data_IF_563516367164
#
_entry.id   IF_563516367164
#
_cell.length_a   1.000
_cell.length_b   1.000
_cell.length_c   1.000
_cell.angle_alpha   90.00
_cell.angle_beta   90.00
_cell.angle_gamma   90.00
#
_symmetry.space_group_name_H-M   'P 1'
#
loop_
_entity.id
_entity.type
_entity.pdbx_description
1 polymer ?
#
# COMPACT_ATOMS: atom_id res chain seq x y z
N UNK A 1 5.90 0.32 -15.61
CA UNK A 1 6.91 0.26 -14.30
C UNK A 1 5.67 -0.77 -13.15
N UNK A 2 6.26 -1.71 -12.78
CA UNK A 2 5.96 -2.29 -12.02
C UNK A 2 6.58 -2.56 -10.79
N UNK A 3 6.98 -3.26 -8.93
CA UNK A 3 7.65 -4.07 -8.53
C UNK A 3 8.03 -5.34 -8.72
N UNK A 4 8.62 -5.60 -9.01
CA UNK A 4 9.08 -6.52 -9.47
C UNK A 4 9.82 -8.14 -8.50
N UNK A 5 10.36 -7.14 -7.57
CA UNK A 5 10.59 -8.01 -6.30
C UNK A 5 10.88 -7.23 -5.51
N UNK A 6 10.98 -7.82 -4.01
CA UNK A 6 11.65 -7.06 -2.45
C UNK A 6 12.84 -7.99 -2.28
N UNK A 7 13.76 -7.51 -1.61
CA UNK A 7 14.77 -8.08 -1.06
C UNK A 7 14.94 -7.73 0.82
N UNK A 8 14.43 -8.33 1.57
CA UNK A 8 14.72 -8.03 3.42
C UNK A 8 16.24 -8.62 3.60
N UNK A 9 16.58 -8.05 4.36
CA UNK A 9 17.84 -8.54 5.08
C UNK A 9 18.06 -8.31 6.70
N UNK A 10 17.96 -8.59 7.54
CA UNK A 10 17.65 -8.81 8.65
C UNK A 10 16.48 -7.97 9.31
N UNK A 11 15.79 -7.69 8.73
CA UNK A 11 14.48 -6.68 8.90
C UNK A 11 13.21 -7.53 9.80
N UNK A 12 13.28 -7.04 10.83
CA UNK A 12 11.86 -7.37 11.76
C UNK A 12 11.92 -9.18 12.07
N UNK A 13 11.11 -9.92 11.41
CA UNK A 13 11.32 -11.32 11.15
C UNK A 13 11.81 -12.05 10.32
N UNK A 14 12.60 -11.26 9.74
CA UNK A 14 13.20 -12.02 8.25
C UNK A 14 15.00 -11.82 8.71
N UNK A 15 15.09 -12.81 8.73
CA UNK A 15 16.77 -12.96 9.14
C UNK A 15 17.51 -13.81 7.56
N UNK A 16 18.65 -12.89 7.51
CA UNK A 16 19.54 -13.01 6.64
C UNK A 16 18.78 -12.72 5.34
N UNK A 17 19.34 -12.63 4.23
CA UNK A 17 18.84 -12.43 2.88
C UNK A 17 17.60 -13.06 2.62
N UNK A 18 16.30 -12.24 2.48
CA UNK A 18 15.29 -13.18 1.72
C UNK A 18 14.68 -12.35 0.70
N UNK A 19 14.89 -12.63 -0.83
CA UNK A 19 14.32 -12.28 -1.85
C UNK A 19 12.59 -12.89 -1.98
N UNK A 20 11.77 -11.90 -2.57
CA UNK A 20 9.92 -12.09 -3.06
C UNK A 20 10.23 -11.78 -4.21
N UNK A 21 9.83 -12.50 -4.68
CA UNK A 21 9.53 -12.36 -6.16
C UNK A 21 8.06 -11.37 -6.51
N UNK A 22 7.90 -11.03 -7.47
CA UNK A 22 6.16 -10.77 -7.62
C UNK A 22 5.83 -10.92 -8.65
N UNK A 23 4.52 -10.97 -9.00
CA UNK A 23 3.79 -10.89 -10.34
C UNK A 23 3.70 -9.87 -11.30
N UNK A 24 2.69 -9.70 -11.79
CA UNK A 24 2.51 -8.84 -12.74
C UNK A 24 1.73 -7.54 -11.63
N UNK A 25 0.69 -6.89 -12.08
CA UNK A 25 -0.29 -6.11 -11.28
C UNK A 25 -1.08 -6.29 -10.19
N UNK A 26 -1.38 -7.30 -9.95
CA UNK A 26 -2.29 -8.13 -9.04
C UNK A 26 -1.37 -9.20 -8.00
N UNK A 27 -1.53 -9.34 -6.79
CA UNK A 27 -0.48 -9.98 -6.06
C UNK A 27 -1.30 -10.23 -5.09
N UNK A 28 -1.53 -11.84 -4.62
CA UNK A 28 -1.68 -11.98 -3.49
C UNK A 28 -0.55 -12.83 -2.42
N UNK A 29 -0.87 -12.18 -1.19
CA UNK A 29 0.38 -13.06 -0.10
C UNK A 29 0.00 -13.86 0.42
N UNK A 30 -0.63 -15.34 0.74
CA UNK A 30 -0.91 -16.15 1.52
C UNK A 30 0.84 -16.66 2.52
N UNK A 31 0.13 -17.79 3.57
CA UNK A 31 0.64 -18.57 4.49
C UNK A 31 0.27 -18.18 5.82
N UNK A 32 1.49 -18.72 6.71
CA UNK A 32 0.96 -19.19 7.92
C UNK A 32 0.82 -17.58 8.83
N UNK A 33 -0.20 -18.00 9.79
CA UNK A 33 -0.19 -16.80 10.75
C UNK A 33 1.14 -16.27 11.48
N UNK A 34 1.30 -15.01 12.05
CA UNK A 34 2.74 -14.84 12.13
C UNK A 34 3.69 -14.93 11.77
N UNK A 35 3.92 -15.23 10.20
CA UNK A 35 4.71 -15.79 9.40
C UNK A 35 5.71 -14.47 9.09
N UNK A 36 5.58 -13.54 8.94
CA UNK A 36 5.83 -12.07 8.29
C UNK A 36 5.02 -11.23 7.49
N UNK A 37 4.14 -11.76 6.66
CA UNK A 37 3.23 -11.16 5.42
C UNK A 37 2.86 -9.68 5.41
N UNK A 38 2.38 -9.23 6.63
CA UNK A 38 2.44 -7.69 6.96
C UNK A 38 3.65 -7.09 7.32
N UNK A 39 4.30 -8.06 7.57
CA UNK A 39 6.16 -7.13 7.42
C UNK A 39 6.10 -6.81 5.85
N UNK A 40 6.09 -7.23 5.05
CA UNK A 40 6.17 -6.96 3.68
C UNK A 40 5.96 -5.90 3.55
N UNK A 41 4.58 -5.65 3.50
CA UNK A 41 3.72 -4.13 3.56
C UNK A 41 4.67 -3.17 4.15
N UNK A 42 5.03 -3.04 5.17
CA UNK A 42 5.23 -2.47 6.56
C UNK A 42 7.26 -2.22 5.67
N UNK A 43 7.49 -3.17 5.10
CA UNK A 43 9.07 -3.21 4.27
C UNK A 43 8.89 -1.91 2.93
N UNK A 44 8.16 -2.33 2.06
CA UNK A 44 7.67 -1.59 1.24
C UNK A 44 7.03 0.03 1.50
N UNK A 45 6.31 0.33 2.54
CA UNK A 45 6.13 1.70 3.23
C UNK A 45 7.36 1.85 3.50
N UNK A 46 7.69 1.38 4.34
CA UNK A 46 9.68 2.31 4.96
C UNK A 46 10.32 2.42 3.83
N UNK A 47 10.49 1.34 2.75
CA UNK A 47 11.13 1.50 2.00
C UNK A 47 10.70 2.92 1.14
N UNK A 48 9.55 3.09 1.10
CA UNK A 48 8.93 4.77 -0.02
C UNK A 48 9.18 5.75 1.21
N UNK A 49 8.99 5.70 2.44
CA UNK A 49 9.84 6.52 3.40
C UNK A 49 11.24 6.96 3.18
N UNK A 50 12.00 6.11 2.91
CA UNK A 50 13.14 6.38 2.88
C UNK A 50 13.45 7.09 1.49
N UNK A 51 12.77 6.35 -0.09
CA UNK A 51 13.23 7.08 -1.22
C UNK A 51 12.53 8.39 -0.99
N UNK A 52 11.99 9.51 -0.65
CA UNK A 52 11.16 10.10 -0.45
C UNK A 52 12.05 10.92 0.62
N UNK A 53 12.44 10.40 1.30
CA UNK A 53 13.41 11.32 2.24
C UNK A 53 14.96 11.27 1.82
N UNK A 54 15.19 10.21 1.02
CA UNK A 54 16.55 10.65 -0.19
C UNK A 54 16.37 11.48 -1.08
N UNK A 55 15.64 12.03 -1.66
CA UNK A 55 15.37 13.12 -2.10
C UNK A 55 16.10 14.28 -1.83
N UNK A 56 16.35 15.55 -2.71
CA UNK A 56 16.68 16.70 -2.13
C UNK A 56 15.64 17.80 -1.76
N UNK A 57 15.93 18.71 -1.26
CA UNK A 57 14.87 19.75 -0.70
C UNK A 57 14.42 20.59 -2.37
N UNK A 58 14.91 20.67 -3.26
CA UNK A 58 14.18 20.80 -4.40
C UNK A 58 13.16 19.58 -4.86
N UNK A 59 13.82 18.27 -4.65
CA UNK A 59 12.98 17.25 -5.11
C UNK A 59 13.34 16.94 -7.15
N UNK A 60 14.44 17.33 -6.99
CA UNK A 60 15.54 17.06 -8.16
C UNK A 60 16.34 15.84 -8.62
N UNK A 61 16.76 15.79 -7.59
CA UNK A 61 18.50 14.70 -7.26
C UNK A 61 17.90 13.97 -6.00
N UNK A 62 18.62 12.72 -5.75
CA UNK A 62 18.97 12.18 -4.53
C UNK A 62 19.89 13.09 -3.79
N UNK A 63 20.27 13.03 -2.57
CA UNK A 63 20.95 13.58 -1.82
C UNK A 63 22.59 12.98 -1.79
N UNK A 64 23.49 13.94 -2.02
CA UNK A 64 24.73 12.87 -1.77
C UNK A 64 24.92 11.47 -0.32
N UNK A 65 26.37 10.94 -1.00
CA UNK A 65 26.26 9.63 0.25
C UNK A 65 27.22 10.25 1.03
N UNK A 66 27.76 11.48 1.29
CA UNK A 66 27.87 12.02 1.97
C UNK A 66 26.92 12.77 3.06
N UNK A 67 26.45 13.36 2.86
CA UNK A 67 24.65 13.67 3.96
C UNK A 67 24.19 12.90 4.09
N UNK A 68 24.45 12.55 5.95
CA UNK A 68 23.59 11.55 6.64
C UNK A 68 22.20 11.80 6.24
N UNK A 69 21.55 10.83 6.24
CA UNK A 69 20.00 11.20 6.15
C UNK A 69 18.97 10.13 7.49
N UNK A 70 18.39 10.97 8.44
CA UNK A 70 17.73 10.15 9.38
C UNK A 70 16.68 10.11 9.61
N UNK A 71 15.94 9.16 9.77
CA UNK A 71 14.27 9.18 10.17
C UNK A 71 14.14 9.08 11.61
N UNK A 72 13.12 9.96 12.19
CA UNK A 72 12.63 9.37 13.82
C UNK A 72 11.68 8.51 13.36
N UNK A 73 12.06 7.66 14.72
CA UNK A 73 11.06 6.50 15.15
C UNK A 73 9.73 6.77 15.27
N UNK A 74 9.69 7.97 15.40
CA UNK A 74 8.25 8.52 15.84
C UNK A 74 7.07 9.36 14.27
N UNK A 75 8.00 9.11 12.96
CA UNK A 75 7.58 8.86 12.00
C UNK A 75 7.01 7.68 11.19
N UNK A 76 7.56 6.57 11.49
CA UNK A 76 7.68 5.24 11.82
C UNK A 76 6.19 4.48 12.46
N UNK A 77 5.69 5.30 12.68
CA UNK A 77 3.87 5.20 13.03
C UNK A 77 3.24 3.62 12.17
N UNK A 78 3.81 3.97 11.11
CA UNK A 78 2.53 2.23 9.83
C UNK A 78 3.54 1.36 10.69
N UNK A 79 4.64 1.14 10.77
CA UNK A 79 5.50 0.00 11.33
C UNK A 79 4.59 -0.49 12.78
N UNK A 80 4.70 -1.85 12.74
CA UNK A 80 4.05 -2.70 13.95
C UNK A 80 5.23 -2.81 15.32
N UNK A 81 5.97 -1.57 15.60
CA UNK A 81 7.50 -1.93 16.63
C UNK A 81 6.88 -1.54 18.07
N UNK A 82 7.30 -1.88 18.87
CA UNK A 82 7.12 -1.17 20.27
C UNK A 82 8.36 -0.56 21.13
N UNK A 83 9.63 -0.72 20.52
CA UNK A 83 11.00 -0.65 20.49
C UNK A 83 11.79 -0.10 19.38
N UNK A 84 12.04 0.32 19.14
CA UNK A 84 13.56 1.15 18.21
C UNK A 84 14.33 -0.60 17.92
N UNK A 85 14.07 -1.48 18.44
CA UNK A 85 14.83 -2.45 18.20
C UNK A 85 14.16 -3.40 17.22
N UNK A 86 12.97 -3.49 18.15
CA UNK A 86 12.29 -3.97 16.76
C UNK A 86 11.82 -4.17 15.28
N UNK A 87 12.71 -3.13 14.65
CA UNK A 87 12.90 -2.93 13.45
C UNK A 87 13.80 -3.73 12.59
N UNK A 88 14.78 -4.63 14.02
CA UNK A 88 15.73 -5.35 13.21
C UNK A 88 15.65 -7.01 13.63
N UNK A 89 16.12 -7.73 13.07
CA UNK A 89 16.38 -9.51 13.45
C UNK A 89 16.85 -9.53 14.56
N UNK A 90 16.61 -10.27 15.86
CA UNK A 90 17.33 -10.27 16.35
C UNK A 90 17.77 -9.45 17.53
N UNK A 91 19.13 -9.09 17.56
CA UNK A 91 20.26 -8.42 18.03
C UNK A 91 21.13 -7.43 17.03
N UNK A 92 20.28 -7.56 15.56
CA UNK A 92 21.04 -6.76 14.51
C UNK A 92 20.76 -5.32 15.13
N UNK A 93 21.75 -4.21 14.71
CA UNK A 93 21.60 -3.08 14.48
C UNK A 93 21.25 -2.30 13.18
N UNK A 94 21.14 -2.97 12.63
CA UNK A 94 21.44 -2.87 10.84
C UNK A 94 20.47 -3.96 9.81
N UNK A 95 19.81 -3.22 9.15
CA UNK A 95 18.52 -4.19 7.94
C UNK A 95 18.93 -3.55 6.75
N UNK A 96 18.47 -4.13 5.27
CA UNK A 96 18.84 -3.61 4.55
C UNK A 96 17.24 -3.79 3.83
N UNK A 97 16.74 -3.10 3.01
CA UNK A 97 15.19 -3.25 2.69
C UNK A 97 15.73 -2.85 0.57
N UNK A 98 15.60 -3.78 -0.11
CA UNK A 98 15.64 -3.48 -1.64
C UNK A 98 14.07 -3.62 -2.28
N UNK A 99 13.98 -2.79 -3.41
CA UNK A 99 13.24 -2.79 -4.19
C UNK A 99 13.40 -2.91 -6.22
N UNK A 100 12.98 -3.78 -6.49
CA UNK A 100 13.45 -3.69 -7.54
C UNK A 100 12.40 -3.36 -9.07
N UNK A 101 12.13 -2.60 -9.55
CA UNK A 101 11.38 -2.14 -10.77
C UNK A 101 11.44 -2.85 -12.06
N UNK A 102 10.48 -3.24 -12.72
CA UNK A 102 10.62 -3.89 -13.75
C UNK A 102 9.77 -3.17 -15.11
N UNK A 103 10.12 -2.87 -16.17
CA UNK A 103 8.90 -2.40 -17.04
C UNK A 103 8.43 -3.83 -18.08
N UNK A 104 7.16 -3.36 -17.94
CA UNK A 104 6.43 -4.36 -18.56
C UNK A 104 7.05 -4.49 -20.81
N UNK A 105 7.74 -5.62 -21.19
CA UNK A 105 8.23 -4.94 -22.14
C UNK A 105 9.60 -4.74 -22.32
N UNK A 106 10.51 -4.67 -21.27
CA UNK A 106 11.75 -3.73 -21.27
C UNK A 106 12.77 -5.09 -19.99
N UNK A 107 13.81 -5.49 -20.74
CA UNK A 107 14.83 -5.96 -20.05
C UNK A 107 15.54 -5.45 -18.36
N UNK A 108 14.99 -4.19 -18.82
CA UNK A 108 15.86 -2.68 -18.10
C UNK A 108 15.29 -2.97 -16.25
N UNK A 109 16.26 -3.07 -15.34
CA UNK A 109 15.90 -3.57 -14.30
C UNK A 109 15.97 -2.16 -13.38
N UNK A 110 15.43 -1.84 -12.44
CA UNK A 110 16.44 -0.77 -11.41
C UNK A 110 16.28 -1.32 -9.70
N UNK A 111 17.18 -1.75 -9.36
CA UNK A 111 16.96 -2.16 -7.99
C UNK A 111 18.13 -1.51 -7.39
N UNK A 112 17.29 -0.66 -6.21
CA UNK A 112 17.04 0.54 -5.33
C UNK A 112 17.20 -0.08 -3.99
N UNK A 113 18.24 0.09 -3.40
CA UNK A 113 18.24 -0.54 -1.94
C UNK A 113 18.45 0.41 -0.82
N UNK A 114 18.26 0.31 0.37
CA UNK A 114 18.50 1.05 1.45
C UNK A 114 19.08 0.25 2.59
N UNK A 115 19.93 0.56 3.49
CA UNK A 115 20.80 0.20 4.29
C UNK A 115 20.08 1.15 5.59
N UNK A 116 19.46 0.75 6.56
CA UNK A 116 19.28 1.16 7.78
C UNK A 116 19.86 1.05 9.09
N UNK A 117 20.02 1.63 9.64
CA UNK A 117 21.33 1.33 11.31
C UNK A 117 21.04 2.36 11.87
N UNK A 118 20.55 1.57 13.32
CA UNK A 118 20.51 2.05 14.40
C UNK A 118 22.03 2.61 15.20
N UNK A 119 22.13 4.24 15.39
CA UNK A 119 23.20 4.28 15.88
C UNK A 119 23.95 4.23 17.18
N UNK A 120 25.00 3.60 17.47
CA UNK A 120 25.71 3.30 18.85
C UNK A 120 24.87 3.55 20.02
N UNK A 121 24.98 5.38 19.99
CA UNK A 121 24.45 6.13 21.19
C UNK A 121 22.79 6.20 20.93
N UNK A 122 22.49 5.90 22.12
CA UNK A 122 20.65 5.90 22.27
C UNK A 122 20.28 7.22 21.54
N UNK A 123 19.27 6.91 20.35
CA UNK A 123 18.65 8.55 20.24
C UNK A 123 17.42 7.73 19.53
N UNK A 124 16.69 8.88 19.30
CA UNK A 124 15.21 8.54 18.75
C UNK A 124 15.07 8.44 16.95
N UNK A 125 16.25 8.22 16.40
CA UNK A 125 16.48 8.23 14.94
C UNK A 125 17.17 7.21 14.27
N UNK A 126 16.67 6.85 13.27
CA UNK A 126 17.53 5.57 12.31
C UNK A 126 18.42 6.24 11.24
N UNK A 127 19.44 6.13 11.14
CA UNK A 127 20.28 6.34 9.64
C UNK A 127 19.92 5.75 8.48
N UNK A 128 19.61 6.54 7.38
CA UNK A 128 19.15 5.46 6.18
C UNK A 128 20.41 6.14 5.43
N UNK A 129 20.84 4.72 4.76
CA UNK A 129 22.34 4.91 3.35
C UNK A 129 21.63 4.27 2.21
N UNK A 130 21.76 5.07 1.04
CA UNK A 130 21.62 4.29 -0.44
C UNK A 130 22.68 3.48 -0.71
N UNK A 131 22.30 2.39 -0.92
CA UNK A 131 23.59 1.15 -1.64
C UNK A 131 23.60 1.27 -2.74
N UNK A 132 24.65 0.69 -3.26
CA UNK A 132 24.72 1.15 -4.79
C UNK A 132 24.56 2.27 -5.79
N UNK A 133 25.22 3.41 -5.65
CA UNK A 133 24.37 5.05 -5.78
C UNK A 133 24.22 5.00 -7.05
N UNK A 134 25.13 4.34 -7.63
CA UNK A 134 25.07 4.63 -9.03
C UNK A 134 24.03 3.77 -9.86
N UNK A 135 22.71 2.82 -9.02
CA UNK A 135 21.85 2.41 -9.80
C UNK A 135 20.62 3.22 -9.10
N UNK A 136 20.78 4.72 -8.42
CA UNK A 136 19.65 5.83 -8.15
C UNK A 136 20.20 6.49 -9.10
N UNK A 137 21.81 6.59 -9.83
CA UNK A 137 21.43 7.55 -10.59
C UNK A 137 20.91 6.98 -12.45
N UNK A 138 21.32 5.88 -12.30
CA UNK A 138 20.36 5.45 -13.64
C UNK A 138 19.35 5.24 -13.67
N UNK A 139 18.37 5.10 -12.34
CA UNK A 139 17.09 5.04 -12.15
C UNK A 139 16.81 6.20 -12.17
N UNK A 140 17.61 7.73 -11.58
CA UNK A 140 17.09 9.11 -12.29
C UNK A 140 16.94 9.57 -13.67
N UNK A 141 18.22 8.86 -14.52
CA UNK A 141 18.20 8.94 -15.87
C UNK A 141 17.18 8.93 -16.40
N UNK A 142 16.77 7.63 -16.31
CA UNK A 142 15.72 7.45 -16.81
C UNK A 142 14.12 7.66 -16.32
N UNK A 143 14.18 8.41 -15.01
CA UNK A 143 12.92 9.22 -14.97
C UNK A 143 12.74 10.58 -15.88
N UNK A 144 14.30 10.96 -15.87
CA UNK A 144 14.13 11.91 -16.72
C UNK A 144 13.88 11.75 -17.85
N UNK A 145 14.36 10.61 -18.61
CA UNK A 145 13.74 10.30 -20.24
C UNK A 145 12.83 10.53 -20.52
N UNK A 146 11.83 9.72 -19.52
CA UNK A 146 10.38 9.58 -19.54
C UNK A 146 9.82 10.75 -19.11
N UNK A 147 10.16 11.75 -18.64
CA UNK A 147 9.27 13.18 -18.15
C UNK A 147 9.05 13.01 -16.64
N UNK A 148 8.79 12.01 -15.70
CA UNK A 148 8.61 11.51 -14.71
C UNK A 148 9.57 12.10 -13.54
N UNK A 149 8.73 13.03 -12.82
CA UNK A 149 9.54 13.22 -11.48
C UNK A 149 9.69 12.35 -10.57
N UNK A 150 11.04 12.61 -9.72
CA UNK A 150 10.87 11.65 -8.98
C UNK A 150 9.64 11.52 -7.57
N UNK A 151 9.28 12.90 -7.29
CA UNK A 151 8.24 12.55 -6.64
C UNK A 151 7.04 12.36 -7.14
N UNK A 152 6.63 12.26 -8.40
CA UNK A 152 5.59 11.63 -9.35
C UNK A 152 6.03 10.42 -9.43
N UNK A 153 7.07 9.69 -9.09
CA UNK A 153 7.16 8.37 -9.27
C UNK A 153 6.52 7.21 -8.96
N UNK A 154 6.43 7.23 -7.42
CA UNK A 154 6.21 6.45 -6.46
C UNK A 154 4.84 6.62 -5.50
N UNK A 155 3.81 6.00 -5.27
CA UNK A 155 2.72 6.07 -4.43
C UNK A 155 2.35 4.88 -3.68
N UNK A 156 2.95 4.64 -2.45
CA UNK A 156 2.55 3.24 -1.99
C UNK A 156 1.44 3.68 -0.97
N UNK A 157 -0.16 3.01 -0.93
CA UNK A 157 -0.82 3.20 0.46
C UNK A 157 -1.55 1.77 0.85
N UNK A 158 -1.42 1.62 2.13
CA UNK A 158 -1.91 0.77 2.92
C UNK A 158 -3.58 0.74 3.23
N UNK A 159 -4.61 0.03 2.69
CA UNK A 159 -5.87 0.34 3.64
C UNK A 159 -6.13 -1.30 4.15
N UNK A 160 -6.86 -0.68 5.57
CA UNK A 160 -7.29 -1.84 6.89
C UNK A 160 -8.47 -1.66 6.60
N UNK A 161 -8.96 -2.91 7.32
CA UNK A 161 -10.72 -3.06 6.98
C UNK A 161 -11.29 -1.89 8.25
N UNK A 162 -12.34 -1.55 7.73
CA UNK A 162 -12.80 -0.18 8.46
C UNK A 162 -13.90 -0.29 9.15
N UNK A 163 -14.06 -0.19 10.52
CA UNK A 163 -14.82 -0.58 11.27
C UNK A 163 -15.48 1.01 11.54
N UNK A 164 -15.05 2.04 11.46
CA UNK A 164 -15.71 3.17 12.13
C UNK A 164 -14.95 4.04 11.04
N UNK A 165 -15.69 5.28 10.77
CA UNK A 165 -15.09 6.54 9.85
C UNK A 165 -15.74 7.75 10.92
N UNK A 166 -15.17 9.07 10.70
CA UNK A 166 -15.22 9.60 11.56
C UNK A 166 -16.47 10.90 11.30
N UNK A 167 -17.31 10.88 12.39
CA UNK A 167 -19.02 11.18 12.23
C UNK A 167 -18.44 12.91 11.71
N UNK A 168 -17.69 14.07 12.12
CA UNK A 168 -17.59 15.09 10.88
C UNK A 168 -16.26 14.89 10.48
N UNK A 169 -16.52 14.83 9.17
CA UNK A 169 -14.57 15.10 8.02
C UNK A 169 -14.92 16.48 7.34
N UNK A 170 -14.24 17.09 7.84
CA UNK A 170 -13.51 18.12 7.03
C UNK A 170 -13.70 18.40 5.88
N UNK A 171 -13.16 19.69 4.91
CA UNK A 171 -13.39 19.25 3.43
C UNK A 171 -11.63 19.41 3.72
N UNK A 172 -10.68 19.04 2.94
CA UNK A 172 -9.25 18.98 2.72
C UNK A 172 -8.97 18.82 1.40
N UNK A 173 -7.34 19.88 1.06
CA UNK A 173 -6.97 19.54 0.48
C UNK A 173 -5.77 18.11 -0.12
N UNK A 174 -5.82 18.06 -1.58
CA UNK A 174 -5.27 16.87 -1.79
C UNK A 174 -3.59 16.56 -1.16
N UNK A 175 -3.16 17.18 -0.31
CA UNK A 175 -1.58 17.24 0.04
C UNK A 175 -2.13 16.96 1.39
N UNK A 176 -3.28 17.51 2.30
CA UNK A 176 -3.89 17.07 3.08
C UNK A 176 -4.17 15.92 3.46
N UNK A 177 -4.96 15.39 2.52
CA UNK A 177 -5.52 13.97 2.82
C UNK A 177 -4.44 13.30 2.30
N UNK A 178 -3.45 13.36 1.39
CA UNK A 178 -2.29 12.72 0.94
C UNK A 178 -1.35 12.48 2.58
N UNK A 179 -1.07 13.58 3.58
CA UNK A 179 -0.37 13.39 4.61
C UNK A 179 -1.00 12.45 5.79
N UNK A 180 -2.73 12.56 5.89
CA UNK A 180 -3.67 12.05 6.66
C UNK A 180 -3.13 10.50 6.08
N UNK A 181 -3.10 9.85 4.98
CA UNK A 181 -2.95 8.51 4.66
C UNK A 181 -1.07 8.40 5.15
N UNK A 182 -0.32 8.98 4.27
CA UNK A 182 1.34 9.11 4.95
C UNK A 182 1.15 8.25 6.32
N UNK A 183 0.57 9.39 7.42
CA UNK A 183 -0.19 8.68 8.65
C UNK A 183 -0.94 7.35 8.94
N UNK A 184 -1.06 6.88 8.01
CA UNK A 184 -2.00 5.67 8.60
C UNK A 184 -3.38 5.70 9.11
N UNK A 185 -3.99 7.34 8.82
CA UNK A 185 -5.29 7.89 8.85
C UNK A 185 -5.96 7.25 7.69
N UNK A 186 -5.88 6.90 6.60
CA UNK A 186 -7.02 6.83 5.46
C UNK A 186 -8.32 6.86 5.68
N UNK A 187 -8.66 6.02 6.90
CA UNK A 187 -10.22 5.64 6.91
C UNK A 187 -11.02 7.47 7.74
N UNK A 188 -10.05 8.18 8.16
CA UNK A 188 -10.50 9.79 8.55
C UNK A 188 -10.90 10.45 7.38
N UNK A 189 -10.28 9.99 5.99
CA UNK A 189 -10.43 11.00 5.18
C UNK A 189 -11.16 10.17 3.86
N UNK A 190 -12.16 9.09 4.80
CA UNK A 190 -13.06 8.69 3.58
C UNK A 190 -14.38 9.41 2.30
N UNK A 191 -14.61 10.22 3.23
CA UNK A 191 -15.20 11.06 2.41
C UNK A 191 -15.04 11.96 1.31
N UNK A 192 -13.44 12.54 1.63
CA UNK A 192 -12.75 13.15 0.89
C UNK A 192 -12.52 12.42 -0.35
N UNK A 193 -12.07 11.20 0.24
CA UNK A 193 -11.08 10.27 -1.20
C UNK A 193 -12.49 10.22 -2.22
N UNK A 194 -13.80 9.56 -1.40
CA UNK A 194 -14.96 9.52 -2.25
C UNK A 194 -15.25 10.68 -3.29
N UNK A 195 -15.31 12.40 -2.67
CA UNK A 195 -15.85 13.32 -3.65
C UNK A 195 -14.43 13.92 -4.67
N UNK A 196 -13.40 12.65 -4.29
CA UNK A 196 -12.08 13.21 -5.24
C UNK A 196 -12.44 12.03 -6.14
N UNK A 197 -12.96 10.83 -6.12
CA UNK A 197 -13.52 10.24 -7.40
C UNK A 197 -14.22 10.54 -8.55
N UNK A 198 -14.16 9.90 -9.62
CA UNK A 198 -15.24 9.67 -10.13
C UNK A 198 -16.22 9.23 -9.40
N UNK A 199 -17.61 9.52 -9.75
CA UNK A 199 -18.61 9.09 -8.34
C UNK A 199 -19.35 8.00 -9.12
N UNK A 200 -19.52 8.00 -10.26
CA UNK A 200 -20.35 7.13 -11.68
C UNK A 200 -19.46 5.55 -11.42
N UNK A 201 -18.06 5.80 -12.08
CA UNK A 201 -17.14 4.52 -12.32
C UNK A 201 -16.98 3.75 -10.48
N UNK A 202 -16.99 4.79 -9.22
CA UNK A 202 -17.03 4.58 -8.09
C UNK A 202 -18.24 3.14 -7.62
N UNK A 203 -19.55 4.21 -7.98
CA UNK A 203 -20.59 3.83 -7.79
C UNK A 203 -20.96 2.23 -8.46
N UNK A 204 -20.22 2.33 -9.82
CA UNK A 204 -20.43 1.56 -11.07
C UNK A 204 -20.21 -0.06 -10.04
N UNK A 205 -18.80 0.22 -9.50
CA UNK A 205 -17.62 -0.54 -9.40
C UNK A 205 -18.13 -1.44 -7.91
N UNK A 206 -18.71 -0.14 -7.13
CA UNK A 206 -19.10 -1.11 -5.48
C UNK A 206 -20.61 -1.49 -5.72
N UNK A 207 -21.37 -1.30 -6.92
CA UNK A 207 -23.11 -2.06 -7.32
C UNK A 207 -22.57 -3.37 -7.54
N UNK A 208 -21.11 -3.31 -7.95
CA UNK A 208 -20.81 -4.58 -8.93
C UNK A 208 -20.70 -5.43 -7.68
N UNK A 209 -19.47 -5.42 -7.06
CA UNK A 209 -18.99 -5.92 -6.01
C UNK A 209 -20.06 -6.22 -4.52
N UNK A 210 -20.79 -5.30 -4.02
CA UNK A 210 -21.85 -5.32 -2.87
C UNK A 210 -22.82 -6.51 -3.65
N UNK A 211 -23.54 -6.15 -4.90
CA UNK A 211 -24.81 -7.09 -5.25
C UNK A 211 -25.87 -5.84 -4.87
N UNK A 212 -26.01 -4.50 -4.54
CA UNK A 212 -26.73 -3.54 -4.00
C UNK A 212 -26.91 -2.58 -5.09
N UNK A 213 -28.42 -1.81 -5.36
CA UNK A 213 -28.58 -1.19 -5.56
C UNK A 213 -28.14 0.46 -4.73
N UNK A 214 -27.56 1.25 -5.16
CA UNK A 214 -27.51 2.75 -4.60
C UNK A 214 -26.89 3.66 -4.89
N UNK A 215 -26.97 5.24 -4.61
CA UNK A 215 -26.64 5.87 -5.27
C UNK A 215 -25.98 7.00 -4.12
N UNK A 216 -24.67 7.70 -4.49
CA UNK A 216 -24.09 8.37 -3.90
C UNK A 216 -24.76 9.35 -3.42
N UNK A 217 -25.28 10.60 -2.46
CA UNK A 217 -25.74 11.78 -2.66
C UNK A 217 -24.14 13.16 -1.96
N UNK A 218 -23.75 13.57 -3.39
CA UNK A 218 -22.98 14.23 -3.09
C UNK A 218 -22.74 15.54 -3.08
N UNK A 219 -22.44 16.12 -1.78
CA UNK A 219 -23.04 18.02 -1.37
C UNK A 219 -22.63 18.61 -2.93
N UNK A 220 -23.62 19.70 -2.82
CA UNK A 220 -23.36 20.79 -3.76
C UNK A 220 -22.64 21.79 -3.85
N UNK A 221 -21.84 22.41 -5.09
CA UNK A 221 -20.85 23.22 -5.02
C UNK A 221 -21.32 24.39 -3.83
N UNK A 222 -22.62 25.07 -3.47
CA UNK A 222 -22.81 25.40 -2.72
C UNK A 222 -22.89 25.39 -1.37
N UNK A 223 -23.14 23.74 -0.65
CA UNK A 223 -22.88 23.27 0.34
C UNK A 223 -21.19 23.28 1.05
N UNK A 224 -20.64 23.15 -0.29
CA UNK A 224 -19.03 23.10 -0.01
C UNK A 224 -18.66 24.31 0.48
N UNK A 225 -18.71 25.47 -0.02
CA UNK A 225 -18.27 26.58 0.17
C UNK A 225 -18.91 27.23 1.47
N UNK A 226 -20.00 26.72 1.73
CA UNK A 226 -20.80 27.27 3.21
C UNK A 226 -20.61 26.35 4.68
N UNK A 227 -20.57 24.71 4.68
CA UNK A 227 -20.11 24.05 4.99
C UNK A 227 -18.83 23.38 6.02
N UNK A 228 -18.97 23.54 6.60
CA UNK A 228 -16.65 23.12 7.64
C UNK A 228 -17.09 21.70 7.40
N UNK A 229 -18.14 20.81 7.42
CA UNK A 229 -17.74 19.40 6.97
C UNK A 229 -19.10 18.89 6.01
N UNK A 230 -17.98 17.36 5.52
CA UNK A 230 -18.78 16.85 4.33
C UNK A 230 -19.93 15.81 4.80
N UNK A 231 -21.35 16.97 3.93
CA UNK A 231 -22.49 16.00 4.33
C UNK A 231 -22.73 14.92 2.96
N UNK A 232 -22.45 13.34 3.40
CA UNK A 232 -22.12 12.25 2.01
C UNK A 232 -22.88 11.48 2.57
N UNK A 233 -24.36 11.43 1.97
CA UNK A 233 -24.87 9.79 2.09
C UNK A 233 -25.40 9.12 0.66
N UNK A 234 -25.90 8.04 1.36
CA UNK A 234 -25.70 6.44 0.40
C UNK A 234 -27.67 6.58 0.17
N UNK A 235 -28.28 6.74 -0.64
CA UNK A 235 -29.77 6.51 -0.99
C UNK A 235 -29.50 4.93 -1.28
N UNK A 236 -30.74 4.29 -0.85
CA UNK A 236 -30.96 2.93 -1.13
C UNK A 236 -32.41 2.44 -0.66
N UNK A 237 -32.59 2.10 -1.51
CA UNK A 237 -34.53 1.75 -1.39
C UNK A 237 -35.58 3.07 -1.00
N UNK A 238 -35.53 4.13 -1.99
CA UNK A 238 -35.50 5.53 -1.28
C UNK A 238 -35.05 6.25 0.09
N UNK A 239 -34.41 5.37 1.39
CA UNK A 239 -33.64 6.01 2.62
C UNK A 239 -32.71 6.59 1.77
N UNK A 240 -32.40 7.45 2.38
CA UNK A 240 -31.07 8.59 2.73
C UNK A 240 -30.35 8.44 3.46
N UNK A 241 -29.12 7.72 3.89
CA UNK A 241 -28.47 7.49 5.53
C UNK A 241 -27.16 7.92 4.74
N UNK A 242 -26.13 8.48 6.04
CA UNK A 242 -25.50 8.95 6.11
C UNK A 242 -23.93 7.51 5.82
N UNK A 243 -22.60 7.96 5.21
CA UNK A 243 -22.26 7.15 4.39
C UNK A 243 -21.25 6.43 5.28
N UNK A 244 -21.16 7.17 6.87
CA UNK A 244 -20.16 6.41 8.06
C UNK A 244 -21.55 5.66 8.53
N UNK A 245 -22.71 5.78 8.29
CA UNK A 245 -23.44 4.79 9.38
C UNK A 245 -23.97 3.74 8.06
N UNK A 246 -22.93 3.16 6.74
CA UNK A 246 -23.18 1.85 6.33
C UNK A 246 -22.67 1.02 7.28
N UNK A 247 -22.64 -0.67 6.67
CA UNK A 247 -22.21 -1.43 7.31
C UNK A 247 -20.91 -1.47 7.16
N UNK A 248 -20.02 -2.35 7.83
CA UNK A 248 -18.92 -2.22 7.63
C UNK A 248 -17.91 -2.97 5.98
N UNK A 249 -18.81 -3.94 5.55
CA UNK A 249 -18.60 -4.72 4.46
C UNK A 249 -18.54 -3.26 3.10
N UNK A 250 -19.92 -2.58 3.48
CA UNK A 250 -19.84 -1.12 2.41
C UNK A 250 -18.24 -0.61 2.73
N UNK A 251 -18.15 0.25 3.97
CA UNK A 251 -17.08 1.08 3.87
C UNK A 251 -15.87 0.26 3.59
N UNK A 252 -15.82 -0.84 3.50
CA UNK A 252 -14.52 -1.65 3.08
C UNK A 252 -14.23 -1.50 1.81
N UNK A 253 -15.42 -1.78 0.98
CA UNK A 253 -15.83 -1.62 -0.93
C UNK A 253 -15.36 -0.18 -0.93
N UNK A 254 -16.09 0.67 -0.28
CA UNK A 254 -15.84 2.39 -0.50
C UNK A 254 -14.28 2.81 -0.02
N UNK A 255 -13.43 2.23 1.24
CA UNK A 255 -12.20 2.53 1.31
C UNK A 255 -11.56 1.75 0.10
N UNK A 256 -11.61 0.57 -0.33
CA UNK A 256 -10.42 0.17 -1.32
C UNK A 256 -10.79 0.75 -2.68
N UNK A 257 -11.84 1.14 -3.35
CA UNK A 257 -12.22 1.90 -4.60
C UNK A 257 -11.72 3.05 -4.19
N UNK A 258 -12.00 3.67 -3.66
CA UNK A 258 -11.96 5.19 -3.34
C UNK A 258 -10.67 5.94 -3.03
N UNK A 259 -9.47 4.78 -2.76
CA UNK A 259 -8.02 5.00 -2.61
C UNK A 259 -7.46 5.12 -3.01
N UNK A 260 -8.20 4.40 -4.51
CA UNK A 260 -7.46 4.55 -6.07
C UNK A 260 -7.43 6.28 -7.04
N UNK A 261 -8.96 6.88 -5.86
CA UNK A 261 -8.81 8.44 -6.83
C UNK A 261 -7.79 9.37 -6.81
N UNK A 262 -7.32 9.22 -5.77
CA UNK A 262 -6.24 10.11 -5.20
C UNK A 262 -4.64 9.70 -5.78
N UNK A 263 -4.67 8.38 -6.48
CA UNK A 263 -3.21 7.98 -7.26
C UNK A 263 -2.93 8.27 -8.49
N UNK A 264 -2.43 8.94 -8.24
CA UNK A 264 -2.14 9.75 -9.60
C UNK A 264 -0.49 9.67 -10.22
N UNK A 265 0.40 9.15 -9.48
CA UNK A 265 1.90 8.89 -9.41
C UNK A 265 1.93 7.73 -10.63
N UNK A 266 3.79 7.94 -11.32
CA UNK A 266 3.76 6.77 -12.46
C UNK A 266 3.58 5.58 -12.26
N UNK A 267 3.99 4.83 -10.56
CA UNK A 267 3.47 4.08 -10.05
C UNK A 267 2.86 4.02 -8.82
N UNK A 268 1.58 3.43 -8.90
CA UNK A 268 0.66 3.38 -8.19
C UNK A 268 0.29 1.84 -7.48
N UNK A 269 1.00 1.74 -6.19
CA UNK A 269 0.67 0.78 -4.84
C UNK A 269 -0.52 0.52 -3.90
N UNK A 270 -1.22 -0.25 -4.12
CA UNK A 270 -2.50 -0.54 -3.37
C UNK A 270 -2.03 -1.57 -2.75
N UNK A 271 -1.48 -1.68 -0.82
CA UNK A 271 -1.46 -2.60 -0.26
C UNK A 271 -2.95 -3.07 0.56
N UNK A 272 -3.88 -4.08 0.56
CA UNK A 272 -4.72 -4.68 0.93
C UNK A 272 -4.42 -5.49 1.95
N UNK A 273 -4.56 -5.25 3.47
CA UNK A 273 -4.70 -6.20 4.56
C UNK A 273 -6.07 -6.66 4.79
N UNK A 274 -6.35 -7.47 4.80
CA UNK A 274 -7.28 -8.86 5.08
C UNK A 274 -8.57 -8.12 4.55
N UNK A 275 -8.52 -8.23 3.24
CA UNK A 275 -9.92 -7.24 2.73
C UNK A 275 -11.16 -8.23 2.69
N UNK A 276 -11.21 -9.64 3.67
CA UNK A 276 -12.64 -10.62 3.44
C UNK A 276 -12.93 -10.36 4.92
N UNK A 277 -12.37 -9.79 6.08
CA UNK A 277 -12.81 -9.60 7.68
C UNK A 277 -13.74 -9.46 7.93
N UNK A 278 -14.62 -8.78 7.24
CA UNK A 278 -16.22 -8.16 7.10
C UNK A 278 -17.33 -8.15 5.95
N UNK A 279 -16.56 -9.53 4.84
CA UNK A 279 -17.37 -9.49 3.49
C UNK A 279 -17.88 -10.67 3.52
N UNK A 280 -18.82 -11.23 2.78
CA UNK A 280 -19.43 -12.21 2.95
C UNK A 280 -18.34 -13.41 1.46
N UNK A 281 -18.31 -14.24 1.27
CA UNK A 281 -17.23 -15.13 0.34
C UNK A 281 -18.15 -14.81 -1.00
N UNK A 282 -19.29 -14.06 -0.96
CA UNK A 282 -19.89 -14.05 -2.04
C UNK A 282 -19.17 -12.69 -2.93
N UNK A 283 -19.68 -11.58 -2.01
CA UNK A 283 -18.67 -10.12 -2.14
C UNK A 283 -17.31 -10.67 -2.35
N UNK A 284 -16.13 -11.25 -1.61
CA UNK A 284 -14.86 -11.71 -1.58
C UNK A 284 -14.58 -11.13 -2.81
N UNK A 285 -15.24 -12.46 -3.82
CA UNK A 285 -14.88 -13.11 -5.09
C UNK A 285 -15.29 -11.83 -6.31
N UNK A 286 -15.94 -11.04 -6.29
CA UNK A 286 -16.53 -9.81 -6.81
C UNK A 286 -15.57 -9.24 -6.51
N UNK A 287 -15.00 -8.38 -5.57
CA UNK A 287 -13.85 -7.64 -4.65
C UNK A 287 -12.90 -7.94 -5.87
N UNK A 288 -12.47 -9.59 -5.80
CA UNK A 288 -11.15 -9.88 -6.47
C UNK A 288 -11.38 -9.77 -7.92
N UNK A 289 -12.45 -10.05 -8.90
CA UNK A 289 -12.05 -10.09 -10.14
C UNK A 289 -11.95 -8.41 -10.65
N UNK A 290 -13.01 -7.28 -9.37
CA UNK A 290 -12.77 -5.96 -9.50
C UNK A 290 -11.27 -5.97 -9.68
N UNK A 291 -10.76 -6.19 -8.92
CA UNK A 291 -9.06 -5.65 -8.38
C UNK A 291 -8.19 -6.21 -9.58
N UNK A 292 -8.51 -7.24 -9.96
CA UNK A 292 -7.66 -8.03 -11.76
C UNK A 292 -7.92 -6.83 -12.89
N UNK A 293 -8.49 -6.24 -12.57
CA UNK A 293 -9.10 -5.76 -13.58
C UNK A 293 -8.72 -4.14 -13.54
N UNK A 294 -8.21 -3.74 -12.69
CA UNK A 294 -7.61 -2.60 -12.42
C UNK A 294 -6.25 -2.46 -12.92
N UNK A 295 -5.74 -1.52 -14.38
CA UNK A 295 -4.75 -1.54 -14.83
C UNK A 295 -3.80 -0.55 -14.80
N UNK A 296 -3.94 0.59 -13.45
CA UNK A 296 -3.04 1.99 -13.37
C UNK A 296 -2.62 1.83 -12.08
N UNK A 297 -3.17 1.03 -11.26
CA UNK A 297 -2.63 0.23 -9.72
C UNK A 297 -1.91 -0.99 -9.55
N UNK A 298 -0.84 -1.12 -8.92
CA UNK A 298 -0.23 -2.70 -8.93
C UNK A 298 -0.78 -2.74 -7.18
N UNK A 299 -1.69 -3.94 -7.28
CA UNK A 299 -2.41 -4.58 -5.88
C UNK A 299 -1.82 -5.57 -5.43
N UNK A 300 -1.41 -5.80 -4.19
CA UNK A 300 -0.93 -6.53 -2.99
C UNK A 300 -2.17 -7.09 -2.19
N UNK A 301 -2.42 -8.06 -1.53
CA UNK A 301 -3.30 -8.51 -0.94
C UNK A 301 -2.57 -9.56 -0.46
N UNK A 302 -2.95 -9.34 1.37
CA UNK A 302 -2.64 -10.37 2.26
C UNK A 302 -4.05 -11.21 2.68
N UNK A 303 -4.03 -12.03 2.66
CA UNK A 303 -5.74 -12.77 2.96
C UNK A 303 -5.53 -14.32 3.47
N UNK A 304 -6.06 -14.52 4.76
CA UNK A 304 -6.05 -15.74 4.92
C UNK A 304 -7.21 -16.59 4.59
N UNK A 305 -7.87 -16.33 3.80
CA UNK A 305 -8.81 -17.33 3.46
C UNK A 305 -8.94 -18.04 2.19
N UNK A 306 -9.06 -19.09 2.20
CA UNK A 306 -8.71 -20.17 1.27
C UNK A 306 -10.17 -20.04 -0.06
N UNK A 307 -11.11 -19.56 0.15
CA UNK A 307 -11.98 -19.31 -0.79
C UNK A 307 -11.65 -18.29 -1.55
N UNK A 308 -10.73 -17.54 -1.00
CA UNK A 308 -10.00 -15.54 -1.63
C UNK A 308 -9.04 -16.70 -2.74
N UNK A 309 -8.87 -17.41 -2.23
CA UNK A 309 -6.84 -18.53 -3.05
C UNK A 309 -7.45 -19.51 -4.00
N UNK A 310 -8.80 -19.96 -4.03
CA UNK A 310 -9.11 -20.81 -4.79
C UNK A 310 -9.86 -20.20 -6.11
N UNK A 311 -10.19 -19.13 -5.97
CA UNK A 311 -10.31 -18.28 -7.68
C UNK A 311 -8.99 -18.23 -8.28
N UNK A 312 -8.05 -17.98 -7.62
CA UNK A 312 -6.57 -17.24 -8.64
C UNK A 312 -6.17 -18.48 -9.16
N UNK A 313 -5.46 -17.60 -10.35
CA UNK A 313 -4.54 -18.43 -11.01
C UNK A 313 -2.61 -18.54 -9.68
N UNK A 314 -2.09 -19.53 -10.35
CA UNK A 314 -1.30 -19.69 -9.23
C UNK A 314 -0.05 -18.85 -9.37
N UNK A 315 0.00 -17.77 -10.73
CA UNK A 315 1.32 -16.76 -11.19
C UNK A 315 0.55 -15.70 -9.97
N UNK A 316 -0.82 -15.31 -9.68
CA UNK A 316 -1.26 -14.20 -8.57
C UNK A 316 -0.63 -14.43 -7.34
N UNK A 317 -0.34 -15.44 -7.34
CA UNK A 317 -0.20 -16.45 -5.58
C UNK A 317 1.40 -16.31 -5.16
N UNK A 318 1.11 -15.90 -4.00
CA UNK A 318 3.09 -15.67 -2.90
C UNK A 318 2.85 -16.80 -1.72
N UNK A 319 3.17 -17.64 -1.92
CA UNK A 319 3.22 -18.01 -0.43
C UNK A 319 4.08 -17.96 0.25
N UNK A 320 4.19 -17.75 1.59
CA UNK A 320 4.76 -17.70 2.63
C UNK A 320 5.09 -19.16 3.74
N UNK A 321 6.08 -19.84 3.43
CA UNK A 321 6.25 -20.39 4.40
C UNK A 321 7.20 -20.40 5.62
N UNK A 322 7.20 -21.39 6.67
CA UNK A 322 7.50 -21.14 7.88
C UNK A 322 9.13 -21.65 7.64
N UNK A 323 9.50 -22.81 6.63
CA UNK A 323 11.13 -23.32 7.12
C UNK A 323 11.97 -22.39 6.33
N UNK A 324 11.58 -21.53 5.37
CA UNK A 324 12.65 -21.40 4.93
C UNK A 324 12.18 -19.75 4.68
N UNK A 325 11.44 -18.98 4.60
CA UNK A 325 10.58 -17.51 4.34
C UNK A 325 10.97 -17.90 2.78
N UNK A 326 11.01 -18.93 2.28
CA UNK A 326 11.32 -18.70 0.77
C UNK A 326 10.27 -18.31 0.05
N UNK A 327 9.98 -17.67 -0.37
CA UNK A 327 8.62 -17.38 -1.59
C UNK A 327 9.05 -17.37 -2.36
N UNK A 328 8.27 -18.20 -3.64
CA UNK A 328 8.61 -18.73 -4.57
C UNK A 328 7.13 -18.08 -5.22
N UNK A 329 6.71 -18.10 -6.52
CA UNK A 329 5.53 -18.30 -6.90
C UNK A 329 5.13 -19.63 -7.05
N UNK A 330 3.65 -20.38 -6.85
CA UNK A 330 3.47 -21.53 -6.52
C UNK A 330 3.28 -21.86 -7.67
N UNK A 331 4.28 -23.23 -8.56
CA UNK A 331 3.68 -23.75 -9.64
C UNK A 331 2.50 -24.26 -10.23
N UNK A 332 1.81 -24.44 -8.73
CA UNK A 332 0.44 -25.59 -9.24
C UNK A 332 -0.35 -25.13 -7.46
N UNK A 333 -1.94 -24.66 -7.65
CA UNK A 333 -1.96 -24.74 -5.99
C UNK A 333 -2.56 -25.66 -5.26
N UNK A 334 -2.14 -27.53 -5.84
CA UNK A 334 -1.73 -28.61 -5.44
C UNK A 334 -0.59 -28.22 -4.35
N UNK A 335 0.36 -27.90 -4.31
CA UNK A 335 0.75 -27.75 -3.60
C UNK A 335 0.98 -27.17 -1.81
N UNK A 336 -0.30 -26.51 -2.31
CA UNK A 336 -0.38 -25.34 -1.09
C UNK A 336 -1.21 -26.68 -0.33
N UNK A 337 -0.24 -27.36 0.72
CA UNK A 337 -0.76 -27.73 2.49
C UNK A 337 -1.46 -26.55 3.27
N UNK A 338 -2.45 -26.31 3.06
CA UNK A 338 -3.18 -25.36 4.21
C UNK A 338 -3.75 -26.02 5.12
N UNK A 339 -2.79 -26.47 6.20
CA UNK A 339 -2.99 -27.23 7.71
C UNK A 339 -3.71 -26.34 8.33
#
# INVERSE_FOLDING_TARGET
MVISKIMLKDFKSYKDTVEIKFGGRFNVIIGENNIGKSTIFEALLLWEKCYNESLTSNKKNFYSQSVPLYISFDELYFLRITKDEDLFYGNKRTCEIGVEFSEENSEENFYLTFSLTKPSIENAYVRVQRMAPEQFDAFKEKMDSIGTKLTEFLFIQQTEPVAKVLAKEPYMFPGQIRKKIEKGRSHEVLRNKILSSDIELLTERMKRVLDCDFDFKVPTRTAREKEEYINLYVTQNGKKIDVGLQGSGFLQVAEIFSSMAIMDNALNVLLIDEPDSHISPRIQNKLLDCLKEISNVQVFVITHNDNFVSELAAEDIIFINSENKNIGHIEALNDINID
#
